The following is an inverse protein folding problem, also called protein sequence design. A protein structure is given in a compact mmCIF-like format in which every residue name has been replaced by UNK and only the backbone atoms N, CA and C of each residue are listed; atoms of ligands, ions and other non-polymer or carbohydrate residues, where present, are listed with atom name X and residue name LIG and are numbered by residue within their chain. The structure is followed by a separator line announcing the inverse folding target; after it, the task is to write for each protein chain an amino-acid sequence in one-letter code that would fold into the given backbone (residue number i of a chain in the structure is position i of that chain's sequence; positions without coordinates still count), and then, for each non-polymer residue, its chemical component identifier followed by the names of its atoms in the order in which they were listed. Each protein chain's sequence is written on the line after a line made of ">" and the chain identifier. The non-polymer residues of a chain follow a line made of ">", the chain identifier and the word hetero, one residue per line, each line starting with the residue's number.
data_IF_114295333413
#
_entry.id   IF_114295333413
#
_cell.length_a   1.000
_cell.length_b   1.000
_cell.length_c   1.000
_cell.angle_alpha   90.00
_cell.angle_beta   90.00
_cell.angle_gamma   90.00
#
_symmetry.space_group_name_H-M   'P 1'
#
loop_
_entity.id
_entity.type
_entity.pdbx_description
1 polymer ?
#
# COMPACT_ATOMS: atom_id res chain seq x y z
N UNK A 1 9.36 -11.21 -3.25
CA UNK A 1 10.40 -10.27 -3.94
C UNK A 1 9.65 -9.03 -3.66
N UNK A 2 9.80 -8.11 -2.63
CA UNK A 2 9.54 -6.66 -3.18
C UNK A 2 10.16 -5.77 -3.54
N UNK A 3 9.28 -5.20 -4.33
CA UNK A 3 10.50 -4.21 -5.45
C UNK A 3 11.21 -2.94 -4.92
N UNK A 4 10.74 -2.76 -3.65
CA UNK A 4 11.13 -1.13 -2.79
C UNK A 4 12.15 -1.82 -1.79
N UNK A 5 12.47 -2.81 -1.66
CA UNK A 5 13.62 -3.31 -0.17
C UNK A 5 14.76 -3.10 0.17
N UNK A 6 14.98 -2.32 -1.16
CA UNK A 6 16.43 -1.39 -0.75
C UNK A 6 16.57 0.08 -1.44
N UNK A 7 15.77 0.52 -1.89
CA UNK A 7 15.54 1.94 -2.36
C UNK A 7 14.86 3.22 -1.70
N UNK A 8 14.22 2.97 -0.46
CA UNK A 8 13.91 3.64 0.47
C UNK A 8 15.06 4.25 1.32
N UNK A 9 15.47 5.58 1.30
CA UNK A 9 16.35 6.83 2.26
C UNK A 9 16.36 5.45 3.98
N UNK A 10 17.26 4.95 4.86
CA UNK A 10 17.29 4.20 5.80
C UNK A 10 16.26 4.84 6.96
N UNK A 11 15.37 5.23 6.88
CA UNK A 11 14.48 5.87 7.88
C UNK A 11 13.10 5.76 7.87
N UNK A 12 12.48 5.11 6.72
CA UNK A 12 10.98 5.19 6.88
C UNK A 12 10.63 3.66 6.32
N UNK A 13 9.66 3.12 6.82
CA UNK A 13 9.39 1.93 6.77
C UNK A 13 8.54 1.52 5.44
N UNK A 14 7.91 0.79 4.64
CA UNK A 14 7.07 0.63 3.84
C UNK A 14 5.34 0.76 4.36
N UNK A 15 5.17 0.32 5.52
CA UNK A 15 4.40 0.53 6.41
C UNK A 15 4.22 2.02 6.88
N UNK A 16 4.99 3.21 7.02
CA UNK A 16 4.91 4.44 6.65
C UNK A 16 4.52 4.96 5.69
N UNK A 17 5.34 4.64 4.77
CA UNK A 17 4.86 5.01 2.91
C UNK A 17 3.72 4.77 2.91
N UNK A 18 2.77 3.49 2.77
CA UNK A 18 1.26 3.43 2.75
C UNK A 18 0.78 4.22 3.45
N UNK A 19 0.97 4.67 4.83
CA UNK A 19 0.27 5.33 5.34
C UNK A 19 0.07 7.04 4.96
N UNK A 20 1.38 7.33 4.74
CA UNK A 20 1.45 8.71 3.89
C UNK A 20 1.02 9.02 2.56
N UNK A 21 0.69 7.84 2.12
CA UNK A 21 -0.03 7.56 0.78
C UNK A 21 -1.28 7.86 0.65
N UNK A 22 -2.33 6.89 1.86
CA UNK A 22 -3.52 7.25 2.27
C UNK A 22 -4.06 8.61 2.63
N UNK A 23 -2.93 9.28 3.41
CA UNK A 23 -3.58 10.83 4.02
C UNK A 23 -3.15 11.55 2.39
N UNK A 24 -2.16 11.58 1.82
CA UNK A 24 -2.03 12.68 0.72
C UNK A 24 -3.33 12.50 -0.11
N UNK A 25 -3.57 11.34 -0.51
CA UNK A 25 -5.16 10.82 -1.22
C UNK A 25 -6.28 10.85 -0.38
N UNK A 26 -6.39 11.16 0.95
CA UNK A 26 -7.38 11.71 1.56
C UNK A 26 -7.75 13.44 1.25
N UNK A 27 -6.67 13.52 1.21
CA UNK A 27 -6.51 15.32 1.36
C UNK A 27 -6.93 15.82 -0.29
N UNK A 28 -6.40 15.41 -1.02
CA UNK A 28 -6.39 15.94 -2.60
C UNK A 28 -8.05 15.17 -2.62
N UNK A 29 -8.59 14.20 -2.27
CA UNK A 29 -9.83 13.63 -2.89
C UNK A 29 -11.09 14.78 -1.76
N UNK A 30 -10.78 15.41 -0.71
CA UNK A 30 -11.84 16.26 -0.42
C UNK A 30 -11.87 17.06 -1.08
N UNK A 31 -10.24 17.99 -1.17
CA UNK A 31 -10.37 19.39 -2.23
C UNK A 31 -11.49 18.93 -3.22
N UNK A 32 -10.84 17.92 -4.11
CA UNK A 32 -11.85 17.47 -5.42
C UNK A 32 -13.51 17.03 -4.92
N UNK A 33 -13.55 16.78 -3.77
CA UNK A 33 -15.22 16.28 -2.90
C UNK A 33 -16.21 17.90 -2.72
N UNK A 34 -14.91 18.97 -2.34
CA UNK A 34 -15.12 20.13 -1.95
C UNK A 34 -15.97 20.98 -2.99
N UNK A 35 -14.64 20.98 -3.71
CA UNK A 35 -14.73 21.76 -5.33
C UNK A 35 -16.19 21.39 -6.21
N UNK A 36 -15.99 19.96 -6.37
CA UNK A 36 -17.07 19.36 -7.31
C UNK A 36 -18.71 19.41 -6.82
N UNK A 37 -18.52 19.09 -5.39
CA UNK A 37 -19.87 19.50 -4.31
C UNK A 37 -20.07 21.44 -4.69
N UNK A 38 -19.43 22.06 -4.46
CA UNK A 38 -19.82 23.76 -4.78
C UNK A 38 -20.03 23.93 -5.99
N UNK A 39 -19.60 23.07 -6.87
CA UNK A 39 -19.98 23.46 -8.32
C UNK A 39 -21.46 23.15 -8.57
N UNK A 40 -21.71 21.39 -8.11
CA UNK A 40 -23.00 20.92 -8.41
C UNK A 40 -23.82 21.65 -7.46
N UNK A 41 -23.51 22.22 -6.49
CA UNK A 41 -24.61 23.11 -5.99
C UNK A 41 -25.03 24.41 -6.51
N UNK A 42 -24.14 25.26 -6.97
CA UNK A 42 -24.31 26.27 -7.71
C UNK A 42 -25.48 26.31 -9.04
N UNK A 43 -24.61 24.95 -10.01
CA UNK A 43 -25.72 24.86 -11.19
C UNK A 43 -27.16 24.16 -10.87
N UNK A 44 -27.13 23.63 -9.83
CA UNK A 44 -28.67 22.94 -9.00
C UNK A 44 -29.40 24.20 -8.85
N UNK A 45 -29.17 25.25 -8.42
CA UNK A 45 -29.65 26.67 -8.40
C UNK A 45 -30.62 26.72 -9.59
N UNK A 46 -29.60 26.20 -10.48
CA UNK A 46 -30.63 27.21 -12.49
C UNK A 46 -31.03 25.80 -12.77
N UNK A 47 -31.60 24.32 -12.07
CA UNK A 47 -31.70 22.92 -12.33
C UNK A 47 -31.28 22.36 -13.87
N UNK A 48 -29.42 22.92 -13.43
CA UNK A 48 -28.36 22.26 -15.10
C UNK A 48 -27.68 21.07 -14.38
N UNK A 49 -27.83 20.32 -13.54
CA UNK A 49 -27.06 19.11 -12.96
C UNK A 49 -26.63 18.47 -14.03
N UNK A 50 -25.27 18.39 -14.26
CA UNK A 50 -24.89 17.76 -15.87
C UNK A 50 -24.71 16.23 -15.31
N UNK A 51 -24.98 15.08 -15.11
CA UNK A 51 -25.00 13.81 -15.32
C UNK A 51 -23.18 13.62 -14.99
N UNK A 52 -21.92 13.96 -15.77
CA UNK A 52 -20.77 13.85 -15.00
C UNK A 52 -20.81 14.42 -14.03
N UNK A 53 -21.27 15.43 -13.37
CA UNK A 53 -20.34 15.98 -12.16
C UNK A 53 -21.43 15.44 -10.78
N UNK A 54 -22.63 14.34 -11.14
CA UNK A 54 -22.70 13.02 -10.26
C UNK A 54 -21.62 12.30 -10.59
N UNK A 55 -21.73 11.65 -11.80
CA UNK A 55 -20.51 10.74 -11.68
C UNK A 55 -19.17 10.94 -10.55
N UNK A 56 -18.76 12.56 -10.87
CA UNK A 56 -17.42 12.73 -10.65
C UNK A 56 -17.57 12.23 -9.05
N UNK A 57 -18.77 13.24 -8.38
CA UNK A 57 -18.91 13.39 -7.14
C UNK A 57 -19.15 12.10 -6.32
N UNK A 58 -19.49 11.05 -7.45
CA UNK A 58 -19.91 9.48 -6.78
C UNK A 58 -18.54 8.95 -6.67
N UNK A 59 -17.18 8.74 -7.61
CA UNK A 59 -16.32 9.00 -7.18
C UNK A 59 -15.25 9.55 -6.59
N UNK A 60 -15.82 10.42 -6.39
CA UNK A 60 -14.42 10.98 -4.91
C UNK A 60 -15.52 10.59 -3.47
N UNK A 61 -16.42 10.44 -3.12
CA UNK A 61 -17.52 9.57 -1.87
C UNK A 61 -16.87 7.84 -1.94
N UNK A 62 -16.47 7.37 -2.77
CA UNK A 62 -16.21 6.23 -3.02
C UNK A 62 -14.69 5.90 -2.72
N UNK A 63 -13.64 6.95 -3.21
CA UNK A 63 -12.44 7.13 -2.92
C UNK A 63 -12.12 7.10 -1.81
N UNK A 64 -13.10 8.30 -1.28
CA UNK A 64 -12.59 8.60 0.36
C UNK A 64 -12.98 7.74 1.20
N UNK A 65 -14.19 6.71 0.94
CA UNK A 65 -13.89 5.90 1.90
C UNK A 65 -12.99 4.66 1.74
N UNK A 66 -12.61 4.14 0.21
CA UNK A 66 -11.15 3.42 -0.01
C UNK A 66 -10.13 3.99 0.71
N UNK A 67 -10.03 5.14 0.64
CA UNK A 67 -8.50 5.39 1.36
C UNK A 67 -8.81 5.46 2.86
N UNK A 68 -9.88 5.70 3.60
CA UNK A 68 -9.96 5.29 5.20
C UNK A 68 -9.63 3.81 5.33
N UNK A 69 -10.22 2.78 4.20
CA UNK A 69 -10.23 1.36 4.19
C UNK A 69 -8.25 1.00 3.83
N UNK A 70 -8.10 2.00 3.45
CA UNK A 70 -6.72 1.49 3.22
C UNK A 70 -5.70 1.68 4.70
N UNK A 71 -5.91 2.88 5.12
CA UNK A 71 -5.56 3.21 6.69
C UNK A 71 -6.11 2.47 7.81
N UNK A 72 -6.82 1.71 7.59
CA UNK A 72 -7.17 0.34 8.49
C UNK A 72 -6.88 -0.63 8.07
N UNK A 73 -6.36 -1.01 6.71
CA UNK A 73 -5.71 -2.52 6.27
C UNK A 73 -4.46 -2.05 6.86
N UNK A 74 -3.85 -1.34 6.74
CA UNK A 74 -2.06 -0.90 6.90
C UNK A 74 -1.95 -1.22 8.45
N UNK A 75 -2.74 -0.32 9.44
CA UNK A 75 -2.80 -0.42 10.90
C UNK A 75 -2.88 -1.59 11.28
N UNK A 76 -4.12 -2.50 10.70
CA UNK A 76 -4.43 -4.14 11.44
C UNK A 76 -4.00 -4.89 10.17
N UNK A 77 -3.20 -4.95 9.26
CA UNK A 77 -1.64 -6.13 8.89
C UNK A 77 -3.01 -6.65 7.45
N UNK A 78 -3.92 -6.40 7.30
CA UNK A 78 -5.11 -7.39 6.75
C UNK A 78 -4.94 -6.78 5.52
N UNK A 79 -4.64 -8.19 4.95
CA UNK A 79 -4.05 -8.09 3.59
C UNK A 79 -4.83 -8.17 2.12
N UNK A 80 -6.08 -8.72 2.59
CA UNK A 80 -7.12 -8.65 1.52
C UNK A 80 -7.65 -7.25 1.26
N UNK A 81 -7.72 -6.24 2.46
CA UNK A 81 -8.01 -4.63 2.23
C UNK A 81 -7.20 -4.26 1.97
N UNK A 82 -5.55 -4.45 2.14
CA UNK A 82 -4.69 -3.41 1.14
C UNK A 82 -4.85 -3.66 -0.55
N UNK A 83 -5.22 -5.16 -0.57
CA UNK A 83 -5.46 -5.51 -2.29
C UNK A 83 -6.71 -4.71 -2.91
N UNK A 84 -7.40 -4.98 -2.05
CA UNK A 84 -8.53 -4.15 -2.55
C UNK A 84 -8.65 -3.03 -2.79
N UNK A 85 -8.08 -2.31 -2.21
CA UNK A 85 -7.60 -0.90 -2.27
C UNK A 85 -6.80 -0.47 -3.66
N UNK A 86 -6.17 -1.45 -4.11
CA UNK A 86 -5.13 -1.15 -5.21
C UNK A 86 -6.19 -1.63 -6.59
N UNK A 87 -6.61 -2.59 -6.17
CA UNK A 87 -7.93 -2.90 -7.54
C UNK A 87 -9.13 -1.69 -7.63
N UNK A 88 -9.53 -1.23 -6.84
CA UNK A 88 -10.61 -0.31 -6.71
C UNK A 88 -10.20 1.13 -7.42
N UNK A 89 -8.77 1.43 -6.65
CA UNK A 89 -8.16 2.62 -7.00
C UNK A 89 -8.14 2.36 -8.52
N UNK A 90 -7.30 1.40 -9.52
CA UNK A 90 -7.51 1.58 -10.80
C UNK A 90 -8.63 1.38 -11.05
N UNK A 91 -9.71 0.85 -10.75
CA UNK A 91 -11.01 0.93 -11.80
C UNK A 91 -11.65 2.57 -12.22
N UNK A 92 -11.20 3.35 -10.75
CA UNK A 92 -11.81 4.73 -10.03
C UNK A 92 -10.54 5.58 -10.96
N UNK A 93 -9.90 5.01 -10.92
CA UNK A 93 -8.92 6.29 -12.41
C UNK A 93 -8.96 5.88 -13.70
N UNK A 94 -9.39 4.40 -13.85
CA UNK A 94 -9.99 4.12 -15.35
C UNK A 94 -11.26 5.16 -15.23
N UNK A 95 -12.33 4.98 -14.87
CA UNK A 95 -13.77 4.85 -14.77
C UNK A 95 -13.74 6.85 -14.72
N UNK A 96 -12.55 7.53 -14.04
CA UNK A 96 -12.28 9.06 -14.17
C UNK A 96 -11.80 9.99 -15.85
N UNK A 97 -10.60 8.84 -16.51
CA UNK A 97 -10.32 9.09 -17.48
C UNK A 97 -11.20 9.34 -17.99
N UNK A 98 -12.81 7.66 -18.37
CA UNK A 98 -13.76 8.28 -19.46
C UNK A 98 -14.13 9.36 -19.41
N UNK A 99 -14.45 9.62 -18.13
CA UNK A 99 -15.17 10.46 -17.37
C UNK A 99 -14.16 12.34 -18.39
N UNK A 100 -12.99 12.36 -18.00
CA UNK A 100 -12.05 13.24 -18.38
C UNK A 100 -12.51 13.52 -20.21
N UNK A 101 -11.96 12.34 -20.92
CA UNK A 101 -11.89 12.45 -22.00
C UNK A 101 -13.38 12.89 -22.64
N UNK A 102 -14.59 12.41 -22.02
CA UNK A 102 -16.05 12.77 -22.31
C UNK A 102 -15.98 14.17 -22.70
N UNK A 103 -15.51 14.78 -21.24
CA UNK A 103 -15.78 16.02 -21.05
C UNK A 103 -14.90 17.13 -21.87
N UNK A 104 -13.55 16.20 -22.25
CA UNK A 104 -12.71 17.30 -23.20
C UNK A 104 -13.43 17.30 -24.24
N UNK A 105 -13.87 16.14 -24.88
CA UNK A 105 -14.40 16.34 -26.60
C UNK A 105 -16.00 17.38 -26.53
N UNK A 106 -17.15 17.08 -24.72
CA UNK A 106 -17.75 18.01 -25.40
C UNK A 106 -17.74 19.54 -24.80
N UNK A 107 -16.18 20.03 -24.32
CA UNK A 107 -15.33 21.45 -24.38
C UNK A 107 -15.21 21.60 -25.40
N UNK A 108 -14.70 20.44 -26.20
CA UNK A 108 -14.04 20.95 -27.48
C UNK A 108 -15.45 21.49 -28.64
N UNK A 109 -16.29 20.60 -28.14
CA UNK A 109 -17.59 20.81 -29.48
C UNK A 109 -17.97 22.02 -29.34
N UNK A 110 -18.14 23.04 -27.72
CA UNK A 110 -18.69 24.14 -27.04
C UNK A 110 -17.37 25.27 -27.55
N UNK A 111 -16.04 25.43 -27.45
CA UNK A 111 -15.36 26.40 -27.68
C UNK A 111 -15.46 26.43 -29.78
N UNK A 112 -15.75 25.13 -30.12
CA UNK A 112 -15.71 25.41 -31.50
C UNK A 112 -17.42 26.59 -32.01
N UNK A 113 -17.99 26.01 -31.08
CA UNK A 113 -19.34 26.75 -31.47
C UNK A 113 -19.36 28.08 -30.96
N UNK A 114 -18.94 28.61 -29.85
CA UNK A 114 -18.35 29.62 -29.46
C UNK A 114 -18.01 30.69 -30.07
N UNK A 115 -16.76 29.94 -30.91
CA UNK A 115 -15.68 30.66 -31.28
C UNK A 115 -15.98 30.97 -33.20
N UNK A 116 -17.30 30.02 -33.67
CA UNK A 116 -17.67 30.29 -35.04
C UNK A 116 -18.53 31.47 -35.44
N UNK A 117 -17.86 32.39 -36.10
CA UNK A 117 -18.69 33.96 -36.64
C UNK A 117 -18.15 35.16 -35.19
N UNK A 118 -17.57 34.36 -34.24
CA UNK A 118 -16.54 35.77 -33.27
C UNK A 118 -15.67 36.05 -33.99
N UNK A 119 -15.65 37.56 -34.35
CA UNK A 119 -14.48 38.30 -33.95
C UNK A 119 -13.54 37.83 -33.80
N UNK A 120 -13.22 37.31 -32.15
CA UNK A 120 -12.66 36.92 -31.45
C UNK A 120 -11.97 35.36 -31.74
N UNK A 121 -11.96 35.03 -32.99
CA UNK A 121 -11.99 33.30 -32.45
C UNK A 121 -10.94 32.58 -32.69
N UNK A 122 -9.58 33.42 -32.49
CA UNK A 122 -8.29 33.01 -32.39
C UNK A 122 -8.00 33.56 -30.69
N UNK A 123 -8.39 34.12 -29.83
CA UNK A 123 -8.46 34.44 -28.63
C UNK A 123 -9.53 33.40 -28.41
N UNK A 124 -10.61 32.80 -28.38
CA UNK A 124 -11.23 32.11 -27.60
C UNK A 124 -10.64 30.35 -27.86
N UNK A 125 -10.47 30.31 -29.37
CA UNK A 125 -9.64 28.61 -29.07
C UNK A 125 -8.27 29.07 -28.72
N UNK A 126 -8.00 30.03 -28.43
CA UNK A 126 -6.38 30.12 -27.41
C UNK A 126 -6.67 29.52 -26.47
N UNK A 127 -7.47 30.09 -25.89
CA UNK A 127 -7.80 30.36 -24.10
C UNK A 127 -8.32 28.68 -23.59
N UNK A 128 -9.44 28.09 -24.85
CA UNK A 128 -10.04 27.18 -24.50
C UNK A 128 -8.53 26.25 -24.09
N UNK A 129 -8.13 25.95 -25.32
CA UNK A 129 -6.70 24.74 -25.43
C UNK A 129 -6.12 24.99 -24.45
N UNK A 130 -5.55 26.03 -24.04
CA UNK A 130 -4.75 26.24 -22.94
C UNK A 130 -5.81 25.67 -21.56
N UNK A 131 -6.84 26.12 -21.30
CA UNK A 131 -7.70 25.97 -20.67
C UNK A 131 -7.69 24.17 -19.87
N UNK A 132 -8.01 23.11 -21.20
CA UNK A 132 -7.53 21.88 -22.00
C UNK A 132 -6.52 21.19 -21.30
N UNK A 133 -5.30 22.21 -21.62
CA UNK A 133 -3.97 21.64 -21.70
C UNK A 133 -3.57 21.31 -19.85
N UNK A 134 -3.99 22.42 -19.12
CA UNK A 134 -4.08 22.35 -17.55
C UNK A 134 -4.66 21.54 -16.93
N UNK A 135 -5.90 21.41 -17.32
CA UNK A 135 -6.95 20.07 -16.67
C UNK A 135 -5.87 18.46 -17.25
N UNK A 136 -5.53 18.71 -18.17
CA UNK A 136 -4.87 17.33 -18.42
C UNK A 136 -3.39 16.93 -17.56
N UNK A 137 -2.70 18.13 -17.54
CA UNK A 137 -1.84 18.46 -16.84
C UNK A 137 -1.45 17.53 -15.15
N UNK A 138 -2.89 18.09 -14.89
CA UNK A 138 -3.05 18.13 -13.44
C UNK A 138 -3.48 16.60 -12.94
N UNK A 139 -4.33 16.47 -14.52
CA UNK A 139 -4.76 14.50 -13.99
C UNK A 139 -3.73 13.58 -14.88
N UNK A 140 -2.58 14.37 -15.30
CA UNK A 140 -1.39 13.68 -15.55
C UNK A 140 -0.44 13.46 -14.31
N UNK A 141 -0.53 14.30 -13.32
CA UNK A 141 0.35 14.49 -12.41
C UNK A 141 -0.67 13.47 -11.16
N UNK A 142 -1.89 13.93 -10.94
CA UNK A 142 -2.65 12.82 -10.25
C UNK A 142 -2.30 11.20 -10.81
N UNK A 143 -2.33 11.04 -12.36
CA UNK A 143 -2.18 9.62 -12.95
C UNK A 143 -0.64 9.07 -12.38
N UNK A 144 -0.10 9.45 -12.15
CA UNK A 144 1.51 9.29 -11.55
C UNK A 144 1.56 9.47 -10.10
N UNK A 145 1.06 10.06 -9.47
CA UNK A 145 0.89 9.99 -7.95
C UNK A 145 -0.23 8.40 -7.56
N UNK A 146 -1.00 7.90 -8.26
CA UNK A 146 -1.93 7.06 -8.55
C UNK A 146 -0.92 5.28 -8.43
N UNK A 147 -0.20 5.63 -9.35
CA UNK A 147 0.72 4.64 -9.96
C UNK A 147 1.87 4.73 -9.09
N UNK A 148 2.81 5.64 -8.35
CA UNK A 148 3.04 5.71 -7.16
C UNK A 148 2.47 4.94 -6.37
N UNK A 149 1.79 5.44 -6.17
CA UNK A 149 0.95 4.90 -4.33
C UNK A 149 0.60 3.21 -4.67
N UNK A 150 0.10 3.48 -5.79
CA UNK A 150 -0.38 1.14 -6.22
C UNK A 150 1.03 0.72 -5.90
N UNK A 151 2.44 1.44 -5.91
CA UNK A 151 3.45 0.45 -6.32
C UNK A 151 3.87 0.27 -4.75
N UNK A 152 3.90 1.55 -3.72
CA UNK A 152 4.35 1.81 -2.59
C UNK A 152 3.15 0.59 -1.42
N UNK A 153 1.81 0.14 -2.00
CA UNK A 153 0.87 -0.21 -1.04
C UNK A 153 1.26 -1.82 -1.70
N UNK A 154 1.13 -2.06 -3.12
CA UNK A 154 1.95 -3.33 -3.50
C UNK A 154 2.74 -3.84 -2.57
N UNK A 155 3.82 -3.34 -2.61
CA UNK A 155 5.25 -3.62 -1.63
C UNK A 155 4.93 -3.97 -0.17
N UNK A 156 4.00 -3.20 0.12
CA UNK A 156 3.96 -3.28 1.63
C UNK A 156 2.86 -4.67 1.72
N UNK A 157 1.89 -5.00 0.96
CA UNK A 157 0.84 -6.20 0.55
C UNK A 157 2.32 -7.36 0.42
N UNK A 158 3.35 -7.18 -0.63
CA UNK A 158 3.98 -8.49 -0.33
C UNK A 158 4.79 -8.43 0.23
N UNK A 159 5.06 -7.41 1.43
CA UNK A 159 5.71 -7.74 2.64
C UNK A 159 5.13 -9.03 3.61
N UNK A 160 3.87 -8.40 3.63
CA UNK A 160 2.76 -9.35 4.75
C UNK A 160 3.09 -10.46 3.73
N UNK A 161 2.73 -10.81 2.83
CA UNK A 161 2.53 -12.52 1.90
C UNK A 161 3.67 -12.76 2.54
N UNK A 162 4.67 -12.30 1.96
CA UNK A 162 6.27 -13.09 2.44
C UNK A 162 6.63 -13.05 3.78
N UNK A 163 6.12 -12.50 4.79
CA UNK A 163 6.13 -12.88 5.85
C UNK A 163 5.27 -14.24 6.10
N UNK A 164 3.96 -14.13 6.05
CA UNK A 164 3.09 -15.10 6.55
C UNK A 164 3.52 -16.49 5.41
N UNK A 165 4.29 -16.52 4.23
CA UNK A 165 5.05 -18.02 4.11
C UNK A 165 5.61 -18.22 4.74
N UNK A 166 7.34 -17.36 5.35
CA UNK A 166 8.18 -17.67 6.09
C UNK A 166 7.26 -17.86 7.81
N UNK A 167 6.58 -17.97 8.51
CA UNK A 167 5.45 -18.38 9.26
C UNK A 167 4.86 -19.57 9.02
N UNK A 168 4.49 -20.20 7.68
CA UNK A 168 3.71 -21.27 7.44
C UNK A 168 4.94 -22.15 7.19
N UNK A 169 6.23 -22.32 6.87
CA UNK A 169 7.26 -23.15 6.18
C UNK A 169 7.97 -23.13 8.18
N UNK A 170 8.25 -22.61 8.88
CA UNK A 170 8.24 -22.18 10.38
C UNK A 170 7.47 -23.48 10.94
N UNK A 171 6.31 -23.08 11.23
CA UNK A 171 5.23 -24.37 11.60
C UNK A 171 5.39 -25.76 10.93
N UNK A 172 5.36 -25.73 9.99
CA UNK A 172 5.90 -26.93 9.08
C UNK A 172 6.96 -27.45 9.46
N UNK A 173 7.99 -27.00 10.01
CA UNK A 173 9.82 -27.53 10.22
C UNK A 173 9.47 -27.67 11.94
N UNK A 174 8.59 -27.09 12.49
CA UNK A 174 8.23 -27.13 13.96
C UNK A 174 7.36 -28.56 14.22
N UNK A 175 6.53 -28.77 13.23
CA UNK A 175 5.57 -30.07 12.81
C UNK A 175 6.16 -31.00 12.94
N UNK A 176 7.75 -30.91 12.09
CA UNK A 176 8.78 -31.77 11.05
C UNK A 176 9.28 -32.59 11.89
N UNK A 177 9.78 -31.41 12.61
CA UNK A 177 10.72 -31.75 14.01
C UNK A 177 10.12 -32.16 15.91
N UNK A 178 9.08 -32.57 15.73
CA UNK A 178 8.47 -33.65 16.52
C UNK A 178 8.63 -34.85 16.38
N UNK A 179 9.67 -35.69 17.66
CA UNK A 179 9.95 -36.44 17.54
C UNK A 179 8.44 -37.42 17.65
N UNK A 180 8.07 -38.43 16.50
CA UNK A 180 7.04 -39.21 16.89
C UNK A 180 6.91 -40.00 17.90
N UNK A 181 6.56 -39.70 18.95
CA UNK A 181 6.28 -40.59 20.16
C UNK A 181 4.68 -41.25 20.08
N UNK A 182 5.01 -42.29 19.54
CA UNK A 182 3.54 -42.96 19.40
C UNK A 182 3.91 -44.02 20.54
N UNK A 183 3.06 -43.80 21.54
CA UNK A 183 2.68 -44.52 22.50
C UNK A 183 1.75 -44.33 23.35
N UNK A 184 0.71 -45.01 23.16
CA UNK A 184 -1.02 -45.47 24.09
C UNK A 184 -0.95 -44.27 25.24
N UNK A 185 -2.10 -43.78 24.53
CA UNK A 185 -3.31 -43.16 25.56
C UNK A 185 -3.14 -42.49 27.00
N UNK A 186 -4.29 -41.61 27.68
CA UNK A 186 -5.97 -41.99 27.17
C UNK A 186 -6.62 -39.90 26.49
N UNK A 187 -7.76 -39.97 26.01
CA UNK A 187 -8.31 -38.82 25.79
C UNK A 187 -8.92 -37.97 27.10
N UNK A 188 -8.15 -36.60 27.41
CA UNK A 188 -9.04 -35.66 27.85
C UNK A 188 -9.55 -34.50 27.00
N UNK A 189 -10.82 -34.48 27.26
CA UNK A 189 -11.42 -33.79 26.62
C UNK A 189 -11.79 -32.54 27.90
N UNK A 190 -11.86 -31.63 27.39
CA UNK A 190 -11.52 -30.26 28.43
C UNK A 190 -12.05 -29.01 27.73
N UNK A 191 -13.23 -28.33 28.02
CA UNK A 191 -13.19 -27.33 27.62
C UNK A 191 -12.71 -25.63 27.84
N UNK A 192 -12.97 -24.41 26.95
CA UNK A 192 -12.70 -23.34 27.01
C UNK A 192 -12.78 -22.50 28.28
N UNK A 193 -11.84 -21.29 28.64
CA UNK A 193 -11.80 -20.19 27.53
C UNK A 193 -10.86 -19.27 27.74
N UNK A 194 -10.86 -17.72 26.99
CA UNK A 194 -9.86 -16.78 27.23
C UNK A 194 -9.97 -16.01 28.73
N UNK A 195 -9.09 -15.62 28.89
CA UNK A 195 -7.99 -14.56 29.87
C UNK A 195 -6.80 -14.64 30.13
N UNK A 196 -6.28 -13.52 30.05
CA UNK A 196 -5.37 -12.29 30.64
C UNK A 196 -3.72 -12.94 30.83
N UNK A 197 -3.01 -11.80 30.71
CA UNK A 197 -1.26 -12.36 31.31
C UNK A 197 -1.23 -12.22 32.71
N UNK A 198 -0.23 -12.17 33.64
CA UNK A 198 0.88 -11.23 33.66
C UNK A 198 1.88 -11.44 34.37
N UNK A 199 3.16 -11.11 33.86
CA UNK A 199 4.74 -11.21 34.32
C UNK A 199 5.47 -12.52 35.53
N UNK A 200 6.07 -13.03 35.07
CA UNK A 200 6.67 -14.06 35.83
C UNK A 200 8.17 -14.49 34.92
N UNK A 201 8.82 -14.11 35.91
CA UNK A 201 10.48 -14.36 35.83
C UNK A 201 11.30 -15.84 35.17
N UNK A 202 12.18 -15.67 34.32
CA UNK A 202 12.96 -16.63 33.01
C UNK A 202 14.35 -17.02 34.57
N UNK A 203 14.04 -18.47 34.69
CA UNK A 203 15.48 -19.26 35.54
C UNK A 203 16.05 -19.59 34.50
N UNK A 204 17.48 -18.43 35.05
CA UNK A 204 18.69 -18.75 34.38
C UNK A 204 19.06 -19.97 34.43
N UNK A 205 19.24 -21.10 33.40
CA UNK A 205 20.14 -22.16 33.74
C UNK A 205 21.35 -21.82 33.15
N UNK A 206 22.09 -21.20 33.47
CA UNK A 206 23.82 -20.92 33.39
C UNK A 206 24.60 -22.61 33.26
N UNK A 207 24.60 -22.78 32.22
CA UNK A 207 25.67 -23.90 31.95
C UNK A 207 26.83 -23.58 31.74
N UNK A 208 27.53 -23.99 32.82
CA UNK A 208 29.11 -24.36 33.11
C UNK A 208 29.59 -25.37 32.74
N UNK A 209 30.44 -25.42 31.94
CA UNK A 209 31.08 -26.27 31.65
C UNK A 209 31.69 -27.30 32.91
N UNK A 210 31.92 -28.61 32.46
CA UNK A 210 32.95 -28.84 33.41
C UNK A 210 34.12 -29.39 32.74
N UNK A 211 35.38 -28.98 32.93
CA UNK A 211 36.84 -28.70 32.55
C UNK A 211 37.37 -30.43 33.12
N UNK A 212 37.78 -30.95 32.44
CA UNK A 212 38.82 -32.22 32.99
C UNK A 212 39.88 -32.35 32.22
N UNK A 213 40.85 -32.48 32.89
CA UNK A 213 42.75 -32.22 32.19
C UNK A 213 43.46 -34.14 32.55
N UNK A 214 44.05 -34.63 31.38
CA UNK A 214 44.93 -34.93 31.90
C UNK A 214 44.91 -35.85 30.79
N UNK A 215 46.85 -36.90 30.26
CA UNK A 215 48.02 -36.54 30.40
C UNK A 215 48.79 -36.63 29.00
N UNK A 216 49.70 -35.76 29.24
CA UNK A 216 51.00 -36.00 27.88
C UNK A 216 52.29 -36.79 28.76
N UNK A 217 52.50 -37.63 27.93
CA UNK A 217 54.28 -37.74 28.14
C UNK A 217 54.64 -38.21 26.23
N UNK A 218 55.75 -37.32 26.27
CA UNK A 218 56.06 -37.12 24.55
C UNK A 218 57.38 -38.06 24.49
N UNK A 219 57.96 -37.26 23.18
CA UNK A 219 59.54 -37.95 22.96
C UNK A 219 59.74 -37.32 21.32
N UNK A 220 61.20 -36.21 21.44
CA UNK A 220 61.80 -36.41 19.68
C UNK A 220 61.96 -35.06 19.28
N UNK A 221 62.13 -33.84 19.68
CA UNK A 221 63.55 -33.53 18.99
C UNK A 221 63.25 -32.76 17.65
N UNK A 222 63.82 -31.48 17.79
CA UNK A 222 64.98 -30.99 17.05
C UNK A 222 64.80 -31.11 15.57
N UNK A 223 65.04 -30.18 14.16
CA UNK A 223 65.99 -28.83 14.40
C UNK A 223 65.62 -28.34 12.91
N UNK A 224 65.77 -27.21 12.77
CA UNK A 224 65.90 -26.77 11.54
C UNK A 224 65.59 -26.29 10.16
N UNK A 225 65.23 -25.70 8.95
CA UNK A 225 65.96 -24.29 9.25
C UNK A 225 65.32 -23.82 7.85
N UNK A 226 65.10 -22.50 7.41
CA UNK A 226 65.72 -21.68 6.61
C UNK A 226 64.29 -21.06 5.35
N UNK A 227 64.41 -19.90 5.57
CA UNK A 227 63.65 -19.46 4.53
C UNK A 227 63.92 -19.27 3.14
N UNK A 228 63.29 -19.04 1.51
CA UNK A 228 63.40 -18.28 0.80
C UNK A 228 62.47 -17.58 0.44
#
# INVERSE_FOLDING_TARGET
>A
MAILQRSCCGCCDVKTGSIVVAIIWIILTLIGLGYTSYRVYLVSLLGLVSPTDVVLLILYIVNFIVHILLIIGVAQEVRPLILTWVIVTIICTVVSLIVYVYVTVATIAIIGALASGSDDQGVIVGAGVASLAIVWIIWGVFFILTVYGCLVVFSHYQNLRDAALGQGQQQMVAMGNQPYMMGNQPAVAGNQPYGYQPYGNQPAMENKQPAMMGPQPGLGQESNDVKL
#
